data_IF_770195638745
#
_entry.id   IF_770195638745
#
_cell.length_a   1.000
_cell.length_b   1.000
_cell.length_c   1.000
_cell.angle_alpha   90.00
_cell.angle_beta   90.00
_cell.angle_gamma   90.00
#
_symmetry.space_group_name_H-M   'P 1'
#
loop_
_entity.id
_entity.type
_entity.pdbx_description
1 polymer ?
#
# COMPACT_ATOMS: atom_id res chain seq x y z
N UNK A 1 39.19 9.08 26.85
CA UNK A 1 38.15 8.02 26.48
C UNK A 1 38.32 7.89 25.00
N UNK A 2 38.66 6.34 24.75
CA UNK A 2 38.86 5.66 23.31
C UNK A 2 37.16 6.07 22.87
N UNK A 3 37.11 6.55 21.54
CA UNK A 3 35.96 6.84 20.81
C UNK A 3 34.81 5.64 20.69
N UNK A 4 33.98 5.37 21.38
CA UNK A 4 33.65 3.59 20.90
C UNK A 4 32.81 3.79 19.31
N UNK A 5 32.43 4.51 19.14
CA UNK A 5 31.98 4.42 17.53
C UNK A 5 33.17 4.15 16.89
N UNK A 6 34.46 4.50 16.93
CA UNK A 6 35.54 4.35 16.15
C UNK A 6 36.36 3.00 16.41
N UNK A 7 36.19 2.78 17.44
CA UNK A 7 36.45 0.97 17.81
C UNK A 7 35.72 0.02 17.42
N UNK A 8 34.43 0.47 17.35
CA UNK A 8 33.07 -0.55 16.73
C UNK A 8 33.46 -0.31 15.29
N UNK A 9 33.69 0.62 14.56
CA UNK A 9 33.67 1.02 13.18
C UNK A 9 35.28 -0.17 12.80
N UNK A 10 36.44 0.01 13.39
CA UNK A 10 37.60 -0.60 13.67
C UNK A 10 37.19 -2.13 13.42
N UNK A 11 36.41 -2.65 14.32
CA UNK A 11 36.39 -4.50 14.72
C UNK A 11 35.32 -4.63 13.20
N UNK A 12 34.40 -3.83 13.09
CA UNK A 12 33.59 -4.22 12.19
C UNK A 12 33.82 -4.32 10.98
N UNK A 13 35.10 -3.60 10.67
CA UNK A 13 35.98 -3.88 9.43
C UNK A 13 36.90 -4.81 9.60
N UNK A 14 37.46 -5.09 10.38
CA UNK A 14 38.34 -6.65 10.46
C UNK A 14 37.57 -7.82 10.55
N UNK A 15 36.64 -7.26 11.39
CA UNK A 15 35.56 -8.68 11.19
C UNK A 15 34.96 -9.11 9.72
N UNK A 16 34.71 -7.88 8.98
CA UNK A 16 34.30 -7.94 7.69
C UNK A 16 35.27 -8.29 6.67
N UNK A 17 36.32 -8.12 6.59
CA UNK A 17 37.67 -8.56 5.99
C UNK A 17 37.98 -10.24 6.52
N UNK A 18 38.15 -10.64 7.62
CA UNK A 18 38.00 -12.01 8.18
C UNK A 18 36.63 -13.08 7.22
N UNK A 19 35.68 -12.41 7.32
CA UNK A 19 34.53 -12.72 6.47
C UNK A 19 34.36 -13.14 5.25
N UNK A 20 35.18 -12.19 4.52
CA UNK A 20 35.16 -12.30 3.00
C UNK A 20 36.46 -13.26 2.83
N UNK A 21 37.35 -13.66 3.36
CA UNK A 21 37.64 -15.17 3.17
C UNK A 21 36.93 -16.43 2.76
N UNK A 22 35.77 -16.09 3.72
CA UNK A 22 34.89 -17.31 3.23
C UNK A 22 34.23 -17.31 2.42
N UNK A 23 33.83 -18.75 1.50
CA UNK A 23 32.84 -18.91 0.75
C UNK A 23 31.60 -18.35 1.18
N UNK A 24 30.97 -17.33 0.06
CA UNK A 24 30.30 -16.76 -0.11
C UNK A 24 28.79 -17.84 -0.37
N UNK A 25 27.95 -17.45 0.57
CA UNK A 25 26.59 -18.54 -0.19
C UNK A 25 26.33 -18.23 -1.53
N UNK A 26 25.98 -18.90 -2.59
CA UNK A 26 25.19 -18.59 -3.67
C UNK A 26 24.42 -17.47 -3.23
N UNK A 27 23.88 -16.32 -4.30
CA UNK A 27 23.09 -15.45 -4.07
C UNK A 27 21.96 -15.78 -5.08
N UNK A 28 20.37 -15.80 -4.75
CA UNK A 28 19.67 -16.09 -5.39
C UNK A 28 19.70 -14.61 -6.01
N UNK A 29 19.72 -14.84 -6.95
CA UNK A 29 18.98 -13.51 -7.97
C UNK A 29 18.28 -13.11 -8.75
N UNK A 30 17.12 -14.52 -8.37
CA UNK A 30 15.96 -13.94 -8.82
C UNK A 30 15.25 -13.38 -8.14
N UNK A 31 14.42 -12.15 -8.75
CA UNK A 31 13.60 -11.13 -8.45
C UNK A 31 12.11 -11.99 -8.53
N UNK A 32 11.36 -12.01 -7.48
CA UNK A 32 9.55 -12.28 -7.06
C UNK A 32 9.10 -11.00 -7.14
N UNK A 33 7.69 -10.99 -7.78
CA UNK A 33 7.03 -10.17 -7.25
C UNK A 33 6.55 -9.93 -6.63
N UNK A 34 5.90 -10.94 -5.78
CA UNK A 34 5.40 -10.78 -4.27
C UNK A 34 6.12 -10.19 -3.28
N UNK A 35 7.12 -10.55 -3.42
CA UNK A 35 8.47 -10.00 -2.24
C UNK A 35 9.49 -8.72 -2.67
N UNK A 36 9.03 -8.40 -3.75
CA UNK A 36 9.44 -6.74 -4.26
C UNK A 36 8.36 -6.08 -4.32
N UNK A 37 6.95 -6.16 -3.90
CA UNK A 37 5.71 -5.35 -3.86
C UNK A 37 5.88 -5.49 -2.25
N UNK A 38 5.94 -6.66 -1.04
CA UNK A 38 6.41 -6.23 -0.08
C UNK A 38 7.44 -4.87 0.14
N UNK A 39 8.43 -5.54 -0.51
CA UNK A 39 10.12 -4.34 -0.29
C UNK A 39 9.45 -3.09 -0.79
N UNK A 40 9.04 -2.58 -1.90
CA UNK A 40 8.10 -1.32 -2.61
C UNK A 40 7.61 -0.99 -1.67
N UNK A 41 6.54 -1.75 -0.77
CA UNK A 41 5.75 -0.95 0.14
C UNK A 41 6.49 -0.87 1.25
N UNK A 42 7.70 -1.44 2.24
CA UNK A 42 8.35 -1.01 3.24
C UNK A 42 9.18 0.16 3.20
N UNK A 43 9.59 0.49 1.71
CA UNK A 43 10.57 1.54 1.56
C UNK A 43 9.79 2.61 1.15
N UNK A 44 8.37 2.77 0.58
CA UNK A 44 7.70 3.53 0.31
C UNK A 44 7.13 4.79 1.58
N UNK A 45 6.32 3.44 2.94
CA UNK A 45 5.88 3.67 4.01
C UNK A 45 7.06 4.47 5.05
N UNK A 46 8.89 4.07 4.58
CA UNK A 46 9.10 4.49 5.37
C UNK A 46 9.92 6.07 4.59
N UNK A 47 9.69 6.12 3.34
CA UNK A 47 9.80 7.16 2.88
C UNK A 47 8.58 8.50 3.00
N UNK A 48 7.66 7.96 3.68
CA UNK A 48 6.18 8.96 4.47
C UNK A 48 6.70 9.73 5.44
N UNK A 49 6.94 7.84 6.55
CA UNK A 49 7.08 8.34 7.70
C UNK A 49 8.22 9.26 8.51
N UNK A 50 9.59 8.78 7.58
CA UNK A 50 10.54 9.68 7.59
C UNK A 50 10.96 11.32 7.42
N UNK A 51 9.89 11.74 6.57
CA UNK A 51 9.93 12.51 6.01
C UNK A 51 10.29 13.79 6.91
N UNK A 52 9.36 14.34 8.13
CA UNK A 52 9.86 15.39 8.79
C UNK A 52 10.92 15.15 9.45
N UNK A 53 11.83 13.75 9.69
CA UNK A 53 12.80 13.67 10.59
C UNK A 53 13.98 13.51 10.01
N UNK A 54 14.24 13.31 8.75
CA UNK A 54 15.45 12.57 8.26
C UNK A 54 15.22 13.10 6.79
N UNK A 55 14.82 13.95 6.47
CA UNK A 55 14.47 14.19 4.70
C UNK A 55 15.46 13.52 3.77
N UNK A 56 16.86 13.43 3.97
CA UNK A 56 17.62 12.71 3.56
C UNK A 56 17.67 11.27 3.14
N UNK A 57 17.20 10.72 4.21
CA UNK A 57 16.43 9.44 4.47
C UNK A 57 15.26 9.08 3.32
N UNK A 58 14.17 9.91 4.04
CA UNK A 58 12.99 9.56 3.00
C UNK A 58 13.54 9.68 1.48
N UNK A 59 14.10 10.45 1.21
CA UNK A 59 14.71 11.07 -0.16
C UNK A 59 14.82 9.35 -0.92
N UNK A 60 15.95 8.96 -0.15
CA UNK A 60 17.14 7.36 -0.50
C UNK A 60 16.25 6.41 -0.39
N UNK A 61 14.70 6.65 0.35
CA UNK A 61 13.96 5.74 0.64
C UNK A 61 12.91 5.21 -0.90
N UNK A 62 12.66 6.69 -0.98
CA UNK A 62 11.42 6.99 -2.00
C UNK A 62 12.03 6.86 -3.64
N UNK A 63 13.03 6.83 -4.11
CA UNK A 63 13.84 6.61 -4.94
C UNK A 63 14.53 5.07 -5.61
N UNK A 64 14.54 4.39 -4.00
CA UNK A 64 14.58 3.02 -4.28
C UNK A 64 13.20 2.35 -4.24
N UNK A 65 12.45 3.00 -3.51
CA UNK A 65 11.22 2.10 -3.83
C UNK A 65 10.92 2.30 -5.44
N UNK A 66 10.99 3.28 -5.80
CA UNK A 66 10.54 4.11 -7.44
C UNK A 66 11.36 2.77 -8.35
N UNK A 67 12.79 2.68 -8.42
CA UNK A 67 13.81 2.25 -8.87
C UNK A 67 13.03 0.49 -8.62
N UNK A 68 12.60 0.38 -7.55
CA UNK A 68 12.52 -1.44 -7.36
C UNK A 68 11.12 -1.49 -8.21
N UNK A 69 10.27 -0.57 -7.87
CA UNK A 69 8.95 -0.47 -9.11
C UNK A 69 9.16 -1.10 -10.35
N UNK A 70 9.75 0.48 -10.94
CA UNK A 70 10.20 0.20 -12.08
C UNK A 70 10.94 -0.76 -12.99
N UNK A 71 12.00 -1.28 -11.62
CA UNK A 71 12.44 -2.81 -12.43
C UNK A 71 11.20 -3.74 -12.43
N UNK A 72 10.94 -3.80 -11.57
CA UNK A 72 9.50 -4.82 -11.60
C UNK A 72 8.44 -4.80 -12.46
N UNK A 73 7.82 -3.75 -12.49
CA UNK A 73 6.44 -3.71 -13.35
C UNK A 73 7.64 -4.00 -14.89
N UNK A 74 8.52 -3.08 -15.17
CA UNK A 74 9.14 -3.30 -16.42
C UNK A 74 9.31 -4.38 -16.92
N UNK A 75 10.16 -5.51 -15.77
CA UNK A 75 10.68 -6.85 -15.58
C UNK A 75 9.65 -8.13 -16.04
N UNK A 76 8.21 -7.74 -15.19
CA UNK A 76 7.69 -8.74 -14.97
C UNK A 76 6.12 -8.14 -14.85
N UNK A 77 5.27 -7.34 -15.88
CA UNK A 77 4.52 -7.23 -16.40
C UNK A 77 4.34 -6.84 -17.73
N UNK A 78 3.81 -7.93 -18.77
CA UNK A 78 3.96 -7.60 -20.26
C UNK A 78 2.67 -6.59 -20.74
N UNK A 79 2.72 -6.00 -21.40
CA UNK A 79 2.13 -5.33 -22.03
C UNK A 79 0.33 -5.53 -22.80
N UNK A 80 0.06 -6.95 -22.18
CA UNK A 80 -1.44 -7.29 -22.08
C UNK A 80 -1.76 -7.82 -20.68
N UNK A 81 -1.07 -7.21 -19.43
CA UNK A 81 -1.43 -6.71 -18.39
C UNK A 81 -1.16 -8.31 -17.38
N UNK A 82 -0.89 -9.58 -18.22
CA UNK A 82 -0.27 -10.87 -17.50
C UNK A 82 1.17 -10.56 -16.98
N UNK A 83 0.90 -10.76 -15.38
CA UNK A 83 2.20 -10.88 -14.34
C UNK A 83 2.84 -12.42 -14.19
N UNK A 84 4.09 -12.03 -14.71
CA UNK A 84 5.24 -13.15 -14.77
C UNK A 84 5.55 -13.35 -12.72
N UNK A 85 5.52 -14.28 -11.99
CA UNK A 85 5.84 -14.88 -11.01
C UNK A 85 6.84 -14.37 -10.92
N UNK A 86 8.02 -14.22 -11.10
CA UNK A 86 9.46 -14.13 -11.21
C UNK A 86 10.48 -14.10 -12.74
N UNK A 87 11.73 -13.16 -12.36
CA UNK A 87 12.52 -12.26 -13.24
C UNK A 87 14.20 -12.78 -12.53
N UNK A 88 14.89 -13.18 -13.90
CA UNK A 88 16.17 -14.04 -13.53
C UNK A 88 16.96 -13.16 -15.02
N UNK A 89 17.98 -12.98 -14.86
CA UNK A 89 18.93 -13.02 -16.24
C UNK A 89 17.88 -12.65 -17.48
N UNK A 90 17.52 -11.41 -17.24
CA UNK A 90 16.57 -10.87 -18.87
C UNK A 90 15.15 -11.36 -18.68
N UNK A 91 15.12 -12.27 -18.38
CA UNK A 91 13.87 -13.42 -18.64
C UNK A 91 12.97 -13.57 -17.45
N UNK A 92 11.39 -13.29 -17.82
CA UNK A 92 10.29 -13.37 -17.15
C UNK A 92 9.99 -14.47 -16.97
N UNK A 93 9.17 -15.37 -16.28
CA UNK A 93 9.16 -16.72 -15.70
C UNK A 93 8.20 -16.88 -15.06
N UNK A 94 7.47 -17.84 -15.06
CA UNK A 94 5.89 -18.58 -14.32
C UNK A 94 5.01 -17.30 -14.36
N UNK A 95 3.56 -18.04 -14.09
CA UNK A 95 2.61 -17.27 -14.71
C UNK A 95 2.21 -17.02 -12.71
N UNK A 96 2.06 -15.36 -12.53
CA UNK A 96 1.60 -14.93 -11.24
C UNK A 96 0.79 -15.51 -10.61
N UNK A 97 1.01 -15.88 -9.22
CA UNK A 97 0.02 -16.17 -8.66
C UNK A 97 -1.10 -15.37 -7.69
N UNK A 98 -2.22 -15.27 -6.75
CA UNK A 98 -2.73 -14.47 -6.34
C UNK A 98 -1.82 -13.34 -5.38
N UNK A 99 -1.08 -13.27 -4.45
CA UNK A 99 0.34 -13.35 -3.36
C UNK A 99 0.95 -12.15 -4.90
N UNK A 100 1.50 -12.47 -5.45
CA UNK A 100 2.32 -12.06 -6.53
C UNK A 100 1.58 -10.43 -7.06
N UNK A 101 0.08 -10.84 -7.46
CA UNK A 101 -0.68 -10.06 -7.70
C UNK A 101 -1.05 -8.53 -6.59
N UNK A 102 -1.54 -9.00 -5.22
CA UNK A 102 -1.98 -8.97 -4.19
C UNK A 102 -0.84 -7.92 -3.94
N UNK A 103 0.48 -8.45 -3.55
CA UNK A 103 1.66 -7.61 -2.66
C UNK A 103 2.52 -6.45 -3.99
N UNK A 104 2.33 -6.84 -5.09
CA UNK A 104 2.42 -6.00 -6.13
C UNK A 104 1.66 -4.63 -6.03
N UNK A 105 0.52 -4.93 -5.73
CA UNK A 105 -0.89 -4.05 -6.03
C UNK A 105 -0.32 -3.00 -4.37
N UNK A 106 -0.48 -3.70 -3.47
CA UNK A 106 -0.10 -3.51 -2.09
C UNK A 106 1.30 -2.26 -2.17
N UNK A 107 2.26 -2.50 -2.89
CA UNK A 107 3.63 -1.88 -2.89
C UNK A 107 3.55 -0.49 -4.08
N UNK A 108 2.64 -0.94 -4.86
CA UNK A 108 2.04 0.62 -5.89
C UNK A 108 1.32 1.47 -5.59
N UNK A 109 0.73 1.18 -4.50
CA UNK A 109 -0.26 1.81 -3.91
C UNK A 109 0.01 2.57 -2.77
N UNK A 110 0.81 1.66 -1.97
CA UNK A 110 2.65 2.93 -1.20
C UNK A 110 3.14 3.71 -1.84
N UNK A 111 3.78 3.41 -3.14
CA UNK A 111 4.29 4.13 -4.06
C UNK A 111 3.80 5.65 -4.04
N UNK A 112 2.27 5.26 -4.62
CA UNK A 112 1.37 6.33 -5.11
C UNK A 112 1.02 7.02 -4.15
N UNK A 113 0.77 6.85 -3.02
CA UNK A 113 0.83 7.65 -2.04
C UNK A 113 1.95 8.44 -1.29
N UNK A 114 3.10 8.00 -1.17
CA UNK A 114 4.87 8.87 -1.00
C UNK A 114 5.00 9.68 -2.30
N UNK A 115 4.32 9.44 -3.61
CA UNK A 115 4.93 10.13 -4.62
C UNK A 115 3.83 10.94 -5.92
N UNK A 116 2.73 10.96 -5.37
CA UNK A 116 1.61 11.24 -6.43
C UNK A 116 2.06 10.69 -7.55
N UNK A 117 2.64 10.20 -8.37
CA UNK A 117 2.89 9.46 -9.43
C UNK A 117 1.64 8.23 -9.72
N UNK A 118 0.69 8.98 -10.62
CA UNK A 118 -0.46 8.76 -10.53
C UNK A 118 -0.27 6.91 -11.65
N UNK A 119 0.56 6.79 -12.25
CA UNK A 119 0.87 5.71 -13.30
C UNK A 119 1.02 4.17 -12.28
N UNK A 120 1.45 4.80 -10.89
CA UNK A 120 1.53 3.63 -9.60
C UNK A 120 0.14 3.18 -9.39
N UNK A 121 -0.68 4.46 -9.47
CA UNK A 121 -2.08 3.93 -9.19
C UNK A 121 -3.03 3.13 -10.19
N UNK A 122 -2.33 3.53 -11.39
CA UNK A 122 -2.71 2.79 -12.64
C UNK A 122 -2.88 1.26 -12.78
N UNK A 123 -1.69 1.03 -12.44
CA UNK A 123 -1.17 -0.48 -12.73
C UNK A 123 -1.54 -1.23 -11.67
N UNK A 124 -1.19 -0.63 -9.67
CA UNK A 124 -1.93 -1.41 -8.57
C UNK A 124 -3.70 -1.89 -8.98
N UNK A 125 -4.20 -0.86 -9.35
CA UNK A 125 -5.96 -0.81 -10.22
C UNK A 125 -5.73 -2.17 -11.11
N UNK A 126 -5.07 -2.08 -12.17
CA UNK A 126 -5.04 -3.34 -13.33
C UNK A 126 -4.82 -4.60 -12.63
N UNK A 127 -4.13 -4.77 -11.90
CA UNK A 127 -3.90 -6.03 -10.86
C UNK A 127 -4.91 -6.54 -9.69
N UNK A 128 -4.98 -5.62 -9.57
CA UNK A 128 -6.94 -6.05 -8.50
C UNK A 128 -7.84 -6.38 -9.59
N UNK A 129 -8.27 -5.79 -10.60
CA UNK A 129 -9.43 -6.03 -11.78
C UNK A 129 -8.63 -7.81 -11.93
N UNK A 130 -7.43 -8.03 -12.34
CA UNK A 130 -6.93 -8.92 -12.87
C UNK A 130 -7.28 -9.83 -11.52
N UNK A 131 -7.38 -9.51 -10.02
CA UNK A 131 -7.48 -10.46 -8.62
C UNK A 131 -9.06 -10.60 -8.94
N UNK A 132 -9.90 -10.41 -9.29
CA UNK A 132 -11.06 -10.03 -9.86
C UNK A 132 -11.92 -11.03 -10.53
N UNK A 133 -11.26 -10.84 -11.67
CA UNK A 133 -11.63 -11.56 -13.06
C UNK A 133 -11.22 -12.89 -13.18
N UNK A 134 -9.97 -13.54 -12.29
CA UNK A 134 -9.09 -14.28 -12.71
C UNK A 134 -9.01 -15.44 -11.66
N UNK A 135 -8.90 -14.76 -10.09
CA UNK A 135 -8.73 -15.49 -8.87
C UNK A 135 -10.03 -15.31 -7.63
N UNK A 136 -10.93 -14.57 -8.19
CA UNK A 136 -12.14 -14.61 -7.35
C UNK A 136 -12.86 -15.78 -6.52
N UNK A 137 -13.52 -16.22 -5.67
CA UNK A 137 -14.03 -17.59 -5.69
C UNK A 137 -15.45 -17.04 -5.61
N UNK A 138 -16.35 -17.33 -5.61
CA UNK A 138 -17.84 -17.23 -5.79
C UNK A 138 -18.21 -17.50 -4.47
N UNK A 139 -17.59 -18.31 -3.78
CA UNK A 139 -17.51 -18.70 -1.86
C UNK A 139 -16.90 -18.05 -1.57
N UNK A 140 -16.82 -16.67 -1.81
CA UNK A 140 -15.92 -15.40 -0.99
C UNK A 140 -14.45 -15.96 -0.87
N UNK A 141 -13.64 -14.65 -1.34
CA UNK A 141 -12.11 -14.84 -1.30
C UNK A 141 -11.33 -14.96 -2.48
N UNK A 142 -9.95 -15.58 -2.62
CA UNK A 142 -9.39 -16.06 -4.01
C UNK A 142 -8.97 -17.34 -3.96
N UNK A 143 -9.04 -17.73 -4.93
CA UNK A 143 -7.27 -19.09 -5.20
C UNK A 143 -6.25 -18.33 -5.63
N UNK A 144 -5.65 -19.62 -4.72
CA UNK A 144 -4.14 -18.88 -5.31
C UNK A 144 -3.69 -18.87 -6.82
N UNK A 145 -3.88 -19.67 -7.55
CA UNK A 145 -3.88 -19.63 -8.95
C UNK A 145 -4.98 -18.97 -9.76
N UNK A 146 -4.75 -18.14 -10.70
CA UNK A 146 -5.65 -18.06 -11.79
C UNK A 146 -6.48 -19.13 -12.50
N UNK A 147 -7.72 -18.91 -13.52
CA UNK A 147 -8.45 -19.41 -14.39
C UNK A 147 -7.60 -20.00 -15.73
N UNK A 148 -6.83 -18.73 -15.88
CA UNK A 148 -6.52 -18.86 -17.11
C UNK A 148 -4.58 -19.42 -16.64
N UNK A 149 -4.45 -19.88 -15.79
CA UNK A 149 -2.76 -20.79 -15.02
C UNK A 149 -3.20 -22.52 -15.81
N UNK A 150 -1.71 -23.38 -15.54
CA UNK A 150 -2.42 -24.61 -15.53
C UNK A 150 -3.81 -24.91 -15.26
N UNK A 151 -4.09 -25.98 -15.90
CA UNK A 151 -5.62 -26.79 -15.11
C UNK A 151 -5.09 -27.58 -13.74
N UNK A 152 -4.87 -27.21 -12.87
CA UNK A 152 -5.06 -28.01 -11.45
C UNK A 152 -6.36 -28.94 -11.39
N UNK A 153 -6.10 -30.23 -10.47
CA UNK A 153 -7.13 -30.80 -9.77
C UNK A 153 -7.96 -29.82 -8.98
N UNK A 154 -7.48 -29.01 -8.17
CA UNK A 154 -7.98 -28.23 -6.79
C UNK A 154 -7.27 -27.17 -7.55
N UNK A 155 -7.68 -25.64 -7.08
CA UNK A 155 -7.71 -24.44 -6.89
C UNK A 155 -7.21 -23.94 -5.42
N UNK A 156 -6.37 -23.97 -4.71
CA UNK A 156 -6.10 -23.90 -3.46
C UNK A 156 -6.32 -22.36 -3.27
N UNK A 157 -6.92 -22.54 -1.60
CA UNK A 157 -6.98 -20.85 -0.82
C UNK A 157 -6.48 -20.62 -0.14
N UNK A 158 -5.10 -20.25 0.02
CA UNK A 158 -4.41 -19.86 1.51
C UNK A 158 -4.99 -18.42 2.05
N UNK A 159 -5.56 -18.78 3.44
CA UNK A 159 -6.00 -17.98 4.31
C UNK A 159 -5.44 -17.18 5.18
N UNK A 160 -4.12 -18.26 5.72
CA UNK A 160 -3.57 -18.08 7.03
C UNK A 160 -2.50 -17.30 6.81
N UNK A 161 -2.27 -16.08 7.55
CA UNK A 161 -1.06 -15.58 7.29
C UNK A 161 0.02 -16.20 8.30
N UNK A 162 1.40 -15.75 7.82
CA UNK A 162 2.54 -16.73 8.56
C UNK A 162 3.52 -15.52 8.76
N UNK A 163 4.92 -15.96 8.34
CA UNK A 163 5.70 -15.12 8.02
C UNK A 163 5.70 -13.92 7.85
N UNK A 164 4.79 -13.66 6.50
CA UNK A 164 4.25 -12.99 5.63
C UNK A 164 2.44 -12.76 5.83
N UNK A 165 1.64 -11.87 5.49
CA UNK A 165 0.53 -11.80 5.49
C UNK A 165 0.16 -13.09 3.91
N UNK A 166 -1.08 -13.68 4.31
CA UNK A 166 -1.81 -14.34 3.24
C UNK A 166 -2.07 -13.64 2.24
N UNK A 167 -1.64 -13.75 0.71
CA UNK A 167 -2.05 -13.71 -0.64
C UNK A 167 -3.93 -12.90 -0.44
N UNK A 168 -4.76 -13.89 -0.03
CA UNK A 168 -6.31 -13.39 0.37
C UNK A 168 -6.09 -12.02 1.05
N UNK A 169 -5.70 -12.29 2.51
CA UNK A 169 -5.77 -10.80 3.19
C UNK A 169 -4.79 -9.37 2.64
N UNK A 170 -3.90 -9.88 1.95
CA UNK A 170 -3.49 -8.43 1.12
C UNK A 170 -4.22 -8.16 -0.06
N UNK A 171 -4.89 -8.92 -0.56
CA UNK A 171 -6.06 -8.50 -1.59
C UNK A 171 -7.00 -8.09 -1.16
N UNK A 172 -7.60 -8.26 0.33
CA UNK A 172 -8.66 -7.74 0.47
C UNK A 172 -7.99 -5.86 1.07
N UNK A 173 -7.61 -6.23 2.15
CA UNK A 173 -6.71 -4.93 1.92
C UNK A 173 -6.57 -3.70 0.92
N UNK A 174 -5.65 -4.37 -0.39
CA UNK A 174 -5.50 -3.74 -1.89
C UNK A 174 -7.01 -3.28 -2.07
N UNK A 175 -7.84 -3.79 -2.37
CA UNK A 175 -9.38 -3.59 -2.61
C UNK A 175 -10.22 -2.80 -1.45
N UNK A 176 -10.43 -2.77 -0.26
CA UNK A 176 -10.56 -1.75 0.24
C UNK A 176 -9.56 -0.26 0.03
N UNK A 177 -8.58 -0.16 0.10
CA UNK A 177 -8.13 1.36 -0.06
C UNK A 177 -8.61 1.37 -1.42
N UNK A 178 -8.39 0.85 -2.69
CA UNK A 178 -9.16 1.00 -4.36
C UNK A 178 -10.25 1.35 -3.76
N UNK A 179 -11.38 1.11 -3.26
CA UNK A 179 -12.75 1.30 -3.17
C UNK A 179 -12.77 3.08 -2.65
N UNK A 180 -11.74 3.37 -1.28
CA UNK A 180 -11.95 4.37 -1.32
C UNK A 180 -11.62 5.60 -2.26
N UNK A 181 -10.64 5.38 -3.02
CA UNK A 181 -9.89 5.81 -3.95
C UNK A 181 -10.55 6.28 -5.34
N UNK A 182 -11.42 4.71 -5.56
CA UNK A 182 -12.71 4.75 -6.67
C UNK A 182 -13.95 5.07 -6.90
N UNK A 183 -14.28 4.71 -5.58
CA UNK A 183 -16.10 4.58 -4.76
C UNK A 183 -16.82 3.43 -5.69
N UNK A 184 -15.52 2.52 -6.19
CA UNK A 184 -16.23 1.32 -7.09
C UNK A 184 -16.71 0.08 -6.14
N UNK A 185 -17.91 -0.16 -6.27
CA UNK A 185 -18.75 -0.85 -4.87
C UNK A 185 -18.19 -2.66 -5.03
N UNK A 186 -17.85 -2.95 -6.32
CA UNK A 186 -17.22 -4.17 -6.45
C UNK A 186 -16.25 -4.24 -5.78
N UNK A 187 -15.01 -3.89 -5.23
CA UNK A 187 -14.02 -4.20 -4.32
C UNK A 187 -14.78 -3.98 -3.17
N UNK A 188 -15.38 -3.24 -2.37
CA UNK A 188 -16.30 -3.67 -1.68
C UNK A 188 -16.75 -5.18 -1.20
N UNK A 189 -17.74 -5.21 -2.26
CA UNK A 189 -18.35 -6.31 -2.42
C UNK A 189 -17.22 -7.51 -2.69
N UNK A 190 -16.05 -7.90 -2.90
CA UNK A 190 -15.58 -8.73 -3.27
C UNK A 190 -14.49 -8.86 -1.85
N UNK A 191 -14.12 -7.72 -1.14
CA UNK A 191 -13.48 -7.93 -0.04
C UNK A 191 -14.42 -8.06 1.23
N UNK A 192 -15.47 -7.35 1.38
CA UNK A 192 -17.08 -8.55 1.93
C UNK A 192 -16.89 -9.73 2.21
N UNK A 193 -17.59 -9.90 1.00
CA UNK A 193 -17.57 -11.70 0.80
C UNK A 193 -16.09 -12.63 1.26
N UNK A 194 -14.75 -12.06 1.24
CA UNK A 194 -13.63 -12.85 1.68
C UNK A 194 -13.90 -12.39 3.28
N UNK A 195 -14.07 -11.24 3.77
CA UNK A 195 -13.64 -10.96 5.24
C UNK A 195 -14.87 -12.23 6.13
N UNK A 196 -16.12 -12.15 5.60
CA UNK A 196 -16.86 -13.20 6.17
C UNK A 196 -16.80 -14.48 5.94
N UNK A 197 -16.07 -14.53 5.06
CA UNK A 197 -15.46 -16.65 4.95
C UNK A 197 -14.24 -16.73 6.24
N UNK A 198 -13.40 -15.57 6.76
CA UNK A 198 -12.36 -15.93 7.64
C UNK A 198 -12.73 -15.25 9.21
N UNK A 199 -14.10 -15.00 9.52
CA UNK A 199 -14.92 -14.58 10.74
C UNK A 199 -14.58 -15.65 11.78
N UNK A 200 -14.70 -16.67 11.16
CA UNK A 200 -14.33 -18.34 12.23
C UNK A 200 -12.89 -18.34 12.94
N UNK A 201 -12.26 -18.32 11.84
CA UNK A 201 -10.59 -18.48 12.43
C UNK A 201 -10.01 -17.56 12.69
N UNK A 202 -10.46 -16.33 12.51
CA UNK A 202 -10.10 -14.87 13.36
C UNK A 202 -10.20 -14.68 14.68
N UNK A 203 -11.82 -15.06 15.03
CA UNK A 203 -11.83 -15.27 16.67
C UNK A 203 -11.23 -16.08 17.37
N UNK A 204 -11.09 -17.50 16.69
CA UNK A 204 -10.41 -18.69 17.19
C UNK A 204 -8.83 -19.00 16.99
N UNK A 205 -7.97 -18.12 16.21
CA UNK A 205 -6.94 -17.84 15.96
C UNK A 205 -6.30 -16.79 15.43
N UNK A 206 -6.34 -15.79 16.46
CA UNK A 206 -6.11 -14.13 15.85
C UNK A 206 -4.68 -13.92 15.44
N UNK A 207 -3.70 -14.33 15.78
CA UNK A 207 -2.71 -14.48 15.73
C UNK A 207 -2.33 -14.71 14.12
N UNK A 208 -2.75 -15.59 13.77
CA UNK A 208 -2.91 -16.15 12.34
C UNK A 208 -3.54 -15.70 10.98
N UNK A 209 -4.37 -14.67 11.83
CA UNK A 209 -5.08 -13.95 10.97
C UNK A 209 -4.57 -12.68 10.90
N UNK A 210 -3.60 -11.89 11.54
CA UNK A 210 -3.29 -10.72 11.34
C UNK A 210 -3.59 -9.15 10.52
N UNK A 211 -3.29 -9.74 9.45
CA UNK A 211 -3.48 -8.97 8.30
C UNK A 211 -4.87 -8.88 7.93
N UNK A 212 -5.83 -10.20 8.27
CA UNK A 212 -7.25 -9.93 8.14
C UNK A 212 -7.94 -9.10 9.37
N UNK A 213 -7.33 -8.84 10.55
CA UNK A 213 -7.83 -8.27 11.59
C UNK A 213 -7.82 -6.48 11.19
N UNK A 214 -6.41 -6.25 10.53
CA UNK A 214 -6.18 -5.05 9.88
C UNK A 214 -7.24 -4.50 8.84
N UNK A 215 -7.50 -5.54 8.23
CA UNK A 215 -8.72 -5.34 6.87
C UNK A 215 -10.11 -5.38 7.60
N UNK A 216 -10.14 -5.80 8.57
CA UNK A 216 -11.13 -5.88 9.35
C UNK A 216 -11.37 -4.42 10.05
N UNK A 217 -10.96 -3.94 10.54
CA UNK A 217 -10.69 -2.35 10.94
C UNK A 217 -10.89 -1.70 10.06
N UNK A 218 -10.07 -1.53 8.80
CA UNK A 218 -10.21 -0.71 7.39
C UNK A 218 -11.99 -1.08 6.85
N UNK A 219 -12.62 -2.06 7.03
CA UNK A 219 -13.66 -2.72 6.51
C UNK A 219 -14.83 -1.91 7.12
N UNK A 220 -14.85 -2.21 8.77
CA UNK A 220 -15.43 -1.27 9.72
C UNK A 220 -15.26 -0.20 10.21
N UNK A 221 -14.37 0.48 10.41
CA UNK A 221 -13.84 1.72 10.78
C UNK A 221 -14.30 3.35 9.86
N UNK A 222 -15.09 4.30 9.90
CA UNK A 222 -14.48 5.60 9.38
C UNK A 222 -13.22 5.39 8.29
N UNK A 223 -13.56 5.16 7.33
CA UNK A 223 -12.39 6.00 6.05
C UNK A 223 -12.26 7.32 5.55
N UNK A 224 -11.00 7.61 5.93
CA UNK A 224 -10.90 9.24 5.27
C UNK A 224 -9.85 9.14 4.20
N UNK A 225 -10.87 9.90 3.48
CA UNK A 225 -10.62 10.19 1.98
C UNK A 225 -10.10 11.70 1.68
N UNK A 226 -8.78 11.93 1.24
CA UNK A 226 -8.62 13.21 1.33
C UNK A 226 -7.95 13.74 0.37
N UNK A 227 -8.42 14.79 -0.60
CA UNK A 227 -8.00 15.03 -1.87
C UNK A 227 -7.40 16.18 -1.88
N UNK A 228 -6.04 16.64 -2.28
CA UNK A 228 -5.54 17.59 -2.64
C UNK A 228 -5.30 18.07 -3.84
N UNK A 229 -5.75 19.33 -3.77
CA UNK A 229 -5.80 19.86 -5.21
C UNK A 229 -4.59 20.98 -5.27
N UNK A 230 -3.18 21.42 -5.93
CA UNK A 230 -2.35 21.73 -5.93
C UNK A 230 -0.97 21.60 -6.59
N UNK A 231 -0.18 22.36 -7.06
CA UNK A 231 1.31 21.78 -7.22
C UNK A 231 2.11 20.84 -6.29
N UNK A 232 2.60 19.71 -6.83
CA UNK A 232 4.01 19.07 -6.08
C UNK A 232 4.74 20.02 -5.48
N UNK A 233 5.40 21.34 -5.67
CA UNK A 233 6.62 21.84 -5.41
C UNK A 233 5.90 22.95 -4.83
N UNK A 234 4.42 23.31 -4.85
CA UNK A 234 4.38 24.59 -3.96
C UNK A 234 4.29 24.26 -2.52
N UNK A 235 4.99 25.06 -1.60
CA UNK A 235 5.08 25.07 -0.48
C UNK A 235 3.64 24.70 0.22
N UNK A 236 2.57 25.19 -0.35
CA UNK A 236 1.21 25.39 0.20
C UNK A 236 0.45 24.12 0.48
N UNK A 237 0.94 23.38 -0.81
CA UNK A 237 0.60 22.16 -1.07
C UNK A 237 1.31 21.02 -0.26
N UNK A 238 2.32 21.12 -0.25
CA UNK A 238 3.70 20.23 0.59
C UNK A 238 2.96 20.35 1.80
N UNK A 239 2.86 21.47 2.51
CA UNK A 239 2.05 22.21 3.99
C UNK A 239 1.14 20.83 4.37
N UNK A 240 0.06 20.77 3.22
CA UNK A 240 -1.45 20.02 3.35
C UNK A 240 -0.88 18.81 3.77
N UNK A 241 -0.07 17.82 2.47
CA UNK A 241 0.80 17.12 2.44
C UNK A 241 1.10 16.42 3.61
N UNK A 242 2.05 17.35 4.27
CA UNK A 242 2.52 17.13 5.57
C UNK A 242 2.17 16.71 6.61
N UNK A 243 0.68 17.48 6.37
CA UNK A 243 -0.35 17.63 7.75
C UNK A 243 -1.21 15.87 7.48
N UNK A 244 -1.26 15.60 6.04
CA UNK A 244 -1.91 14.16 6.05
C UNK A 244 -1.39 13.34 6.65
N UNK A 245 0.43 13.06 6.92
CA UNK A 245 0.54 12.36 7.08
C UNK A 245 1.66 12.15 9.17
N UNK A 246 0.99 13.48 9.51
CA UNK A 246 1.02 13.85 10.79
C UNK A 246 0.17 12.93 11.92
N UNK A 247 0.68 12.35 12.70
CA UNK A 247 -0.11 11.33 13.33
C UNK A 247 -0.68 9.53 12.72
N UNK A 248 -0.84 9.14 13.43
CA UNK A 248 -1.50 7.49 13.26
C UNK A 248 -3.22 7.71 12.41
N UNK A 249 -3.02 7.47 11.67
CA UNK A 249 -4.46 7.53 10.68
C UNK A 249 -4.25 6.16 10.05
N UNK A 250 -4.37 4.61 10.47
CA UNK A 250 -4.61 3.56 9.39
C UNK A 250 -5.68 3.67 8.18
N UNK A 251 -6.89 4.04 8.60
CA UNK A 251 -7.87 4.20 7.35
C UNK A 251 -8.19 5.57 7.07
N UNK A 252 -6.91 6.20 6.19
CA UNK A 252 -6.62 6.68 5.32
C UNK A 252 -6.91 6.85 4.17
N UNK A 253 -6.99 7.63 2.84
CA UNK A 253 -6.45 7.31 1.62
C UNK A 253 -6.26 9.16 1.21
N UNK A 254 -4.81 8.92 0.83
CA UNK A 254 -4.14 10.61 0.05
C UNK A 254 -4.48 10.41 -1.03
N UNK A 255 -4.89 11.85 -2.13
CA UNK A 255 -4.60 11.57 -3.57
C UNK A 255 -3.85 13.42 -3.86
N UNK A 256 -3.33 13.99 -4.61
CA UNK A 256 -3.02 15.01 -4.83
C UNK A 256 -2.46 15.20 -6.15
N UNK A 257 -2.94 16.31 -6.84
CA UNK A 257 -2.34 16.30 -8.24
C UNK A 257 -3.14 17.84 -8.04
N UNK A 258 -2.29 18.70 -9.22
CA UNK A 258 -2.59 19.80 -10.20
C UNK A 258 -3.53 20.02 -10.44
N UNK A 259 -3.74 19.46 -11.40
CA UNK A 259 -4.87 18.95 -12.46
C UNK A 259 -5.83 17.78 -12.04
N UNK A 260 -6.93 17.98 -11.49
CA UNK A 260 -7.63 17.07 -11.23
C UNK A 260 -8.50 16.70 -12.17
N UNK A 261 -8.64 17.26 -13.19
CA UNK A 261 -9.56 17.02 -14.58
C UNK A 261 -8.66 16.10 -15.39
N UNK A 262 -7.46 16.07 -15.34
CA UNK A 262 -6.58 15.20 -16.00
C UNK A 262 -5.97 13.97 -15.21
N UNK A 263 -6.56 13.50 -13.74
CA UNK A 263 -6.15 12.45 -13.06
C UNK A 263 -7.14 11.39 -13.37
N UNK A 264 -6.22 9.97 -13.27
CA UNK A 264 -7.20 9.27 -13.36
C UNK A 264 -7.60 8.40 -12.32
N UNK A 265 -7.02 8.89 -10.69
CA UNK A 265 -7.67 8.62 -9.93
C UNK A 265 -9.31 10.07 -9.26
N UNK A 266 -10.18 8.48 -9.05
CA UNK A 266 -11.30 8.87 -9.24
C UNK A 266 -12.03 10.14 -7.64
N UNK A 267 -11.17 9.70 -6.92
CA UNK A 267 -10.95 10.57 -5.34
C UNK A 267 -10.66 11.91 -6.00
N UNK A 268 -10.50 12.30 -6.89
CA UNK A 268 -10.14 13.74 -7.47
C UNK A 268 -11.09 14.07 -8.26
N UNK A 269 -11.81 13.65 -8.90
CA UNK A 269 -13.05 13.80 -9.82
C UNK A 269 -13.49 15.43 -9.12
N UNK A 270 -13.92 16.19 -9.90
CA UNK A 270 -14.80 17.55 -9.76
C UNK A 270 -14.04 18.55 -8.32
N UNK A 271 -12.41 18.46 -8.21
CA UNK A 271 -12.32 18.89 -6.95
C UNK A 271 -11.68 20.34 -8.04
N UNK A 272 -11.54 21.29 -7.58
CA UNK A 272 -10.60 22.20 -7.73
C UNK A 272 -9.79 23.18 -6.78
N UNK A 273 -8.88 23.79 -7.27
CA UNK A 273 -8.42 24.67 -6.52
C UNK A 273 -9.41 26.10 -5.92
N UNK A 274 -9.33 26.42 -4.07
CA UNK A 274 -10.83 27.72 -4.16
C UNK A 274 -9.56 28.72 -3.65
N UNK A 275 -10.29 29.86 -4.42
CA UNK A 275 -9.55 31.07 -4.78
C UNK A 275 -8.19 31.02 -5.42
N UNK A 276 -7.80 29.91 -5.87
CA UNK A 276 -6.55 29.65 -6.87
C UNK A 276 -5.37 29.42 -5.64
N UNK A 277 -5.40 28.90 -4.50
CA UNK A 277 -5.01 28.31 -3.95
C UNK A 277 -4.73 26.86 -3.47
N UNK A 278 -3.70 26.07 -3.42
CA UNK A 278 -3.95 24.67 -2.54
C UNK A 278 -4.78 24.46 -1.79
N UNK A 279 -5.73 23.31 -2.01
CA UNK A 279 -6.91 22.88 -1.24
C UNK A 279 -7.48 21.66 -0.60
N UNK A 280 -7.57 21.41 0.31
CA UNK A 280 -7.51 20.05 0.76
C UNK A 280 -9.19 19.77 1.01
N UNK A 281 -9.82 18.73 0.49
CA UNK A 281 -10.75 17.93 0.75
C UNK A 281 -10.93 16.78 1.36
N UNK A 282 -11.59 16.84 2.77
CA UNK A 282 -11.76 15.96 4.06
C UNK A 282 -12.80 15.28 3.46
N UNK A 283 -13.15 14.14 2.77
CA UNK A 283 -14.64 13.06 2.56
C UNK A 283 -14.90 12.11 3.34
N UNK A 284 -15.94 11.64 3.50
CA UNK A 284 -16.01 9.84 4.44
C UNK A 284 -17.31 9.51 3.23
N UNK A 285 -16.71 8.03 2.61
CA UNK A 285 -17.94 8.09 1.54
C UNK A 285 -18.42 9.07 0.79
N UNK A 286 -17.65 9.58 0.00
CA UNK A 286 -17.55 10.50 -1.12
C UNK A 286 -18.35 11.67 -0.82
N UNK A 287 -18.71 11.72 0.62
CA UNK A 287 -19.57 13.33 0.71
C UNK A 287 -18.29 14.02 1.43
N UNK A 288 -18.14 15.22 0.67
CA UNK A 288 -16.95 16.37 1.49
C UNK A 288 -17.50 17.39 2.33
N UNK A 289 -16.35 17.78 3.36
CA UNK A 289 -16.80 19.09 4.08
C UNK A 289 -16.20 20.23 3.32
N UNK A 290 -16.82 21.07 4.13
CA UNK A 290 -16.09 22.29 3.20
C UNK A 290 -14.71 22.63 3.04
N UNK A 291 -14.22 22.52 1.91
CA UNK A 291 -12.60 22.43 1.55
C UNK A 291 -11.72 23.79 2.52
N UNK A 292 -10.27 23.11 2.98
CA UNK A 292 -9.35 23.88 3.80
C UNK A 292 -8.24 24.31 2.50
N UNK A 293 -7.71 25.58 3.02
CA UNK A 293 -6.51 26.09 2.25
C UNK A 293 -4.78 25.82 3.25
N UNK A 294 -4.70 25.61 4.54
CA UNK A 294 -3.93 26.16 5.48
C UNK A 294 -4.25 24.76 6.39
N UNK A 295 -2.96 24.01 6.77
CA UNK A 295 -2.61 23.09 7.56
C UNK A 295 -3.10 23.13 8.81
N UNK A 296 -3.40 24.19 9.60
CA UNK A 296 -4.33 23.95 10.89
C UNK A 296 -5.83 23.55 10.82
N UNK A 297 -6.47 24.60 9.55
CA UNK A 297 -7.87 23.78 9.46
C UNK A 297 -7.73 22.12 8.77
N UNK A 298 -6.96 21.93 8.04
CA UNK A 298 -6.56 20.44 7.99
C UNK A 298 -6.46 19.88 8.76
N UNK A 299 -5.49 20.27 10.30
CA UNK A 299 -5.88 19.22 11.04
C UNK A 299 -6.71 19.07 11.93
N UNK A 300 -7.81 20.55 12.19
CA UNK A 300 -9.00 20.05 12.61
C UNK A 300 -9.85 19.54 12.18
N UNK A 301 -10.19 19.76 10.49
CA UNK A 301 -10.76 18.42 9.68
C UNK A 301 -10.77 16.76 10.08
N UNK A 302 -9.07 16.63 10.42
CA UNK A 302 -8.99 15.23 10.24
C UNK A 302 -9.14 14.60 11.65
N UNK A 303 -9.31 15.59 12.55
CA UNK A 303 -9.80 15.33 14.08
C UNK A 303 -10.79 15.15 14.24
N UNK A 304 -11.79 15.64 13.53
CA UNK A 304 -13.20 15.70 13.64
C UNK A 304 -13.86 14.35 12.67
N UNK A 305 -12.63 13.88 11.60
CA UNK A 305 -13.36 12.83 10.87
C UNK A 305 -13.09 11.58 11.35
N UNK A 306 -12.08 11.72 11.81
CA UNK A 306 -12.06 10.27 13.13
C UNK A 306 -12.79 10.15 14.20
N UNK A 307 -13.58 11.22 14.40
CA UNK A 307 -14.88 10.96 15.64
C UNK A 307 -14.46 10.70 16.90
N UNK A 308 -15.18 10.53 17.54
CA UNK A 308 -14.97 9.75 19.13
C UNK A 308 -14.73 8.77 19.19
N UNK A 309 -13.71 8.05 19.79
CA UNK A 309 -13.70 6.20 19.45
C UNK A 309 -15.09 6.06 20.34
N UNK A 310 -15.65 5.31 19.86
CA UNK A 310 -16.72 4.72 20.60
C UNK A 310 -16.40 3.32 20.94
N UNK A 311 -16.38 3.36 22.68
CA UNK A 311 -16.21 2.28 23.08
C UNK A 311 -15.26 2.43 24.60
N UNK A 312 -14.47 3.60 24.52
CA UNK A 312 -13.42 3.45 25.99
C UNK A 312 -13.99 4.37 27.15
N UNK A 313 -15.18 4.34 27.27
CA UNK A 313 -16.16 4.85 28.64
C UNK A 313 -16.52 3.08 29.11
N UNK A 314 -15.35 2.47 29.87
CA UNK A 314 -15.70 1.70 30.51
C UNK A 314 -16.87 1.97 31.38
N UNK A 315 -17.42 1.28 32.21
CA UNK A 315 -19.11 1.34 33.12
C UNK A 315 -17.55 1.95 34.33
N UNK A 316 -18.35 3.20 35.23
CA UNK A 316 -18.14 3.57 36.42
C UNK A 316 -19.34 3.09 36.85
N UNK A 317 -18.77 1.74 37.03
CA UNK A 317 -20.02 1.38 38.22
C UNK A 317 -18.83 0.10 39.17
#
# INVERSE_FOLDING_TARGET
>A
MADVPALLADARAHLLARRADRPQPARDDKALAAWNGLAIAALADAAMQLASADPDGAARYRDAARRAAETIVGGLLASDGTLARSWKDGRATGNGVLEDHAFLAEGLLALYEATGDERWFAIARSLADRMLDHFADPAGGFFDTGDDHERLVTRPKDLQDNAIPSGNATAVAVLLRLEAWTGEGRYRAAATAALRLVVPFVVRYPTGFAQWLSAMDQALAPVIEIAIVGAPDDPATAGLVAETRRGYRPNQVVSVSPDPGASVVPLLADRVAVGGRATAYVCRSFTCRLPVGDPDALRARLHEAVGPVAGMVGPTG
#
